data_IF_949748311677
#
_entry.id   IF_949748311677
#
_cell.length_a   1.000
_cell.length_b   1.000
_cell.length_c   1.000
_cell.angle_alpha   90.00
_cell.angle_beta   90.00
_cell.angle_gamma   90.00
#
_symmetry.space_group_name_H-M   'P 1'
#
loop_
_entity.id
_entity.type
_entity.pdbx_description
1 polymer ?
#
# COMPACT_ATOMS: atom_id res chain seq x y z
N UNK A 1 35.38 -5.18 11.59
CA UNK A 1 36.12 -5.31 10.88
C UNK A 1 36.34 -5.92 9.67
N UNK A 2 35.31 -6.92 9.13
CA UNK A 2 35.71 -7.88 8.38
C UNK A 2 35.35 -7.92 6.84
N UNK A 3 36.76 -7.48 6.38
CA UNK A 3 36.63 -7.55 4.86
C UNK A 3 36.45 -8.85 4.29
N UNK A 4 35.14 -8.78 3.71
CA UNK A 4 34.70 -9.65 2.78
C UNK A 4 35.18 -9.19 1.19
N UNK A 5 36.68 -10.14 1.30
CA UNK A 5 37.22 -10.07 0.02
C UNK A 5 36.17 -10.60 -1.18
N UNK A 6 36.43 -9.17 -2.08
CA UNK A 6 35.43 -9.65 -3.43
C UNK A 6 36.44 -10.17 -4.18
N UNK A 7 35.89 -11.50 -4.74
CA UNK A 7 36.37 -11.84 -5.75
C UNK A 7 35.91 -12.17 -7.54
N UNK A 8 37.09 -11.14 -8.07
CA UNK A 8 36.71 -10.89 -8.98
C UNK A 8 36.02 -11.99 -10.47
N UNK A 9 36.04 -13.16 -10.74
CA UNK A 9 36.12 -13.93 -11.35
C UNK A 9 34.84 -14.64 -11.22
N UNK A 10 33.32 -14.15 -10.65
CA UNK A 10 32.29 -15.09 -10.41
C UNK A 10 30.86 -14.21 -11.54
N UNK A 11 30.91 -12.40 -11.65
CA UNK A 11 30.62 -11.92 -12.33
C UNK A 11 30.21 -12.07 -12.98
N UNK A 12 29.62 -13.17 -13.91
CA UNK A 12 28.74 -12.27 -15.48
C UNK A 12 27.00 -12.13 -15.01
N UNK A 13 26.71 -12.54 -14.52
CA UNK A 13 24.76 -11.65 -13.84
C UNK A 13 25.29 -11.00 -12.42
N UNK A 14 25.99 -10.06 -12.12
CA UNK A 14 26.08 -9.36 -11.68
C UNK A 14 24.17 -8.72 -10.43
N UNK A 15 23.60 -8.80 -10.86
CA UNK A 15 22.30 -7.93 -10.75
C UNK A 15 21.07 -8.98 -11.44
N UNK A 16 21.02 -10.11 -11.13
CA UNK A 16 20.47 -11.52 -11.65
C UNK A 16 18.57 -10.54 -11.44
N UNK A 17 18.47 -10.37 -9.57
CA UNK A 17 17.64 -10.02 -9.63
C UNK A 17 16.92 -8.47 -9.87
N UNK A 18 17.67 -8.30 -10.22
CA UNK A 18 17.25 -6.23 -10.36
C UNK A 18 17.09 -6.38 -11.79
N UNK A 19 17.98 -7.13 -12.75
CA UNK A 19 16.80 -7.18 -14.13
C UNK A 19 15.75 -7.83 -14.36
N UNK A 20 15.46 -9.46 -13.29
CA UNK A 20 13.73 -10.03 -13.69
C UNK A 20 13.11 -8.78 -12.87
N UNK A 21 13.20 -7.78 -11.78
CA UNK A 21 12.60 -7.43 -10.83
C UNK A 21 11.88 -6.20 -12.17
N UNK A 22 13.02 -5.93 -12.78
CA UNK A 22 12.79 -4.59 -13.94
C UNK A 22 11.58 -5.34 -14.77
N UNK A 23 12.18 -6.06 -15.48
CA UNK A 23 11.74 -6.87 -16.51
C UNK A 23 10.41 -7.45 -16.03
N UNK A 24 9.61 -7.94 -15.18
CA UNK A 24 8.52 -8.29 -14.82
C UNK A 24 7.63 -6.96 -14.63
N UNK A 25 8.36 -5.68 -13.79
CA UNK A 25 7.50 -4.87 -14.20
C UNK A 25 7.22 -3.92 -15.53
N UNK A 26 8.06 -4.14 -16.53
CA UNK A 26 8.33 -3.83 -17.29
C UNK A 26 6.85 -4.65 -18.11
N UNK A 27 6.93 -5.67 -17.91
CA UNK A 27 5.68 -6.68 -18.97
C UNK A 27 4.76 -6.26 -18.15
N UNK A 28 4.60 -6.38 -17.04
CA UNK A 28 3.28 -5.77 -16.50
C UNK A 28 2.21 -4.69 -16.59
N UNK A 29 3.42 -3.45 -16.98
CA UNK A 29 3.00 -2.17 -17.28
C UNK A 29 2.65 -2.70 -18.92
N UNK A 30 3.02 -2.85 -19.54
CA UNK A 30 3.01 -3.26 -21.21
C UNK A 30 1.45 -4.19 -21.55
N UNK A 31 1.09 -5.22 -20.87
CA UNK A 31 0.18 -5.74 -20.50
C UNK A 31 -1.10 -4.79 -20.06
N UNK A 32 -1.37 -4.03 -19.22
CA UNK A 32 -2.13 -3.35 -18.59
C UNK A 32 -2.02 -1.98 -19.71
N UNK A 33 -1.57 -1.33 -20.45
CA UNK A 33 -1.77 -0.53 -21.23
C UNK A 33 -2.38 -1.09 -22.61
N UNK A 34 -2.22 -2.46 -23.29
CA UNK A 34 -2.73 -3.30 -23.62
C UNK A 34 -4.66 -3.24 -23.49
N UNK A 35 -4.88 -2.87 -22.39
CA UNK A 35 -6.46 -3.57 -22.35
C UNK A 35 -7.32 -1.89 -22.09
N UNK A 36 -6.56 -0.65 -22.09
CA UNK A 36 -6.50 0.55 -21.58
C UNK A 36 -6.02 1.66 -23.25
N UNK A 37 -6.42 2.50 -23.68
CA UNK A 37 -6.77 3.24 -24.81
C UNK A 37 -5.95 4.40 -25.05
N UNK A 38 -4.06 4.22 -24.42
CA UNK A 38 -3.07 5.37 -24.43
C UNK A 38 -2.18 4.34 -24.60
N UNK A 39 -1.43 5.01 -25.84
CA UNK A 39 -0.33 4.46 -25.94
C UNK A 39 0.71 5.52 -25.73
N UNK A 40 1.19 5.87 -24.37
CA UNK A 40 2.02 6.64 -24.44
C UNK A 40 3.04 5.16 -24.13
N UNK A 41 4.78 5.74 -24.40
CA UNK A 41 5.65 4.96 -24.59
C UNK A 41 6.39 4.83 -23.06
N UNK A 42 6.06 3.50 -22.25
CA UNK A 42 7.11 3.32 -20.96
C UNK A 42 8.11 3.82 -20.93
N UNK A 43 8.07 4.74 -20.26
CA UNK A 43 9.29 5.52 -20.40
C UNK A 43 9.86 4.55 -18.61
N UNK A 44 11.59 5.63 -18.56
CA UNK A 44 12.70 4.14 -17.57
C UNK A 44 11.67 4.44 -16.41
N UNK A 45 11.51 5.97 -16.21
CA UNK A 45 10.88 6.64 -14.41
C UNK A 45 10.35 5.80 -13.75
N UNK A 46 9.18 5.50 -14.90
CA UNK A 46 7.60 4.85 -14.62
C UNK A 46 7.91 3.52 -14.68
N UNK A 47 8.63 2.73 -15.14
CA UNK A 47 9.30 1.43 -14.63
C UNK A 47 9.57 1.19 -13.44
N UNK A 48 10.19 2.18 -13.02
CA UNK A 48 11.05 2.21 -11.98
C UNK A 48 10.19 2.44 -10.49
N UNK A 49 9.57 3.48 -11.19
CA UNK A 49 8.68 3.92 -9.59
C UNK A 49 7.23 2.34 -9.74
N UNK A 50 7.21 2.09 -10.48
CA UNK A 50 6.10 0.71 -9.96
C UNK A 50 6.88 0.07 -10.10
N UNK A 51 8.55 -0.43 -9.99
CA UNK A 51 9.14 -1.14 -9.47
C UNK A 51 9.37 -1.44 -8.03
N UNK A 52 9.91 -0.38 -7.24
CA UNK A 52 9.43 0.11 -5.99
C UNK A 52 8.53 0.18 -5.54
N UNK A 53 7.07 0.61 -6.19
CA UNK A 53 5.82 0.10 -5.08
C UNK A 53 5.46 -1.04 -5.08
N UNK A 54 5.79 -2.40 -6.33
CA UNK A 54 5.57 -3.71 -6.15
C UNK A 54 6.90 -4.27 -4.83
N UNK A 55 7.90 -3.55 -4.28
CA UNK A 55 8.57 -3.92 -3.10
C UNK A 55 7.20 -3.81 -1.90
N UNK A 56 6.41 -3.21 -1.47
CA UNK A 56 5.74 -2.69 -1.06
C UNK A 56 4.85 -3.62 -0.96
N UNK A 57 3.96 -4.82 -2.26
CA UNK A 57 3.16 -5.91 -2.11
C UNK A 57 3.55 -7.35 -1.78
N UNK A 58 5.02 -6.91 -2.11
CA UNK A 58 5.74 -8.64 -2.68
C UNK A 58 5.73 -9.21 -1.84
N UNK A 59 5.43 -10.94 -1.73
CA UNK A 59 5.84 -11.50 -0.65
C UNK A 59 6.93 -12.21 -0.64
N UNK A 60 7.89 -11.76 0.53
CA UNK A 60 9.15 -11.68 0.67
C UNK A 60 9.85 -12.60 1.28
N UNK A 61 8.91 -13.89 1.44
CA UNK A 61 9.38 -14.96 1.67
C UNK A 61 9.69 -15.86 0.65
N UNK A 62 8.89 -16.01 -0.49
CA UNK A 62 9.12 -15.99 -1.93
C UNK A 62 9.74 -15.64 -2.80
N UNK A 63 9.80 -14.49 -3.02
CA UNK A 63 10.60 -13.71 -3.47
C UNK A 63 11.79 -13.14 -3.19
N UNK A 64 13.30 -12.78 -3.26
CA UNK A 64 14.22 -12.20 -2.90
C UNK A 64 14.27 -10.59 -2.91
N UNK A 65 14.56 -10.06 -2.26
CA UNK A 65 14.86 -8.56 -2.63
C UNK A 65 15.96 -8.24 -3.81
N UNK A 66 15.86 -7.13 -4.54
CA UNK A 66 16.82 -7.10 -5.53
C UNK A 66 17.85 -6.53 -5.09
N UNK A 67 19.09 -6.90 -5.63
CA UNK A 67 20.31 -6.82 -4.99
C UNK A 67 21.09 -5.10 -4.77
N UNK A 68 20.57 -4.08 -5.40
CA UNK A 68 20.42 -2.81 -5.01
C UNK A 68 19.66 -2.55 -3.84
N UNK A 69 18.57 -3.20 -3.13
CA UNK A 69 17.61 -2.84 -2.15
C UNK A 69 17.84 -3.48 -1.01
N UNK A 70 19.32 -4.80 -1.04
CA UNK A 70 19.19 -5.63 0.03
C UNK A 70 19.33 -5.21 1.09
N UNK A 71 20.49 -4.34 1.11
CA UNK A 71 20.37 -3.25 2.47
C UNK A 71 19.50 -2.58 3.43
N UNK A 72 18.22 -2.16 2.19
CA UNK A 72 17.08 -1.51 2.73
C UNK A 72 15.41 -2.41 3.25
N UNK A 73 15.78 -3.40 2.87
CA UNK A 73 15.04 -4.90 3.10
C UNK A 73 13.99 -4.90 4.46
N UNK A 74 14.37 -4.39 5.63
CA UNK A 74 14.04 -4.15 6.43
C UNK A 74 12.77 -3.18 6.41
N UNK A 75 13.29 -1.91 6.21
CA UNK A 75 13.07 -0.98 6.00
C UNK A 75 11.46 -0.98 4.79
N UNK A 76 12.05 -1.48 3.84
CA UNK A 76 10.65 -1.95 2.89
C UNK A 76 9.46 -2.97 3.74
N UNK A 77 10.25 -4.07 4.39
CA UNK A 77 9.19 -5.02 5.06
C UNK A 77 8.41 -3.83 6.31
N UNK A 78 8.77 -3.34 6.95
CA UNK A 78 8.25 -1.80 8.34
C UNK A 78 7.16 -1.37 7.38
N UNK A 79 7.48 -0.67 5.83
CA UNK A 79 6.67 0.11 5.49
C UNK A 79 5.80 -0.68 4.79
N UNK A 80 5.93 -1.85 4.13
CA UNK A 80 4.83 -2.81 3.83
C UNK A 80 3.56 -3.30 5.07
N UNK A 81 3.96 -3.51 6.36
CA UNK A 81 3.45 -3.57 7.32
C UNK A 81 2.61 -2.56 7.52
N UNK A 82 3.25 -1.33 7.41
CA UNK A 82 2.07 0.26 7.57
C UNK A 82 1.36 0.20 6.71
N UNK A 83 1.57 0.29 5.66
CA UNK A 83 0.66 0.10 4.39
C UNK A 83 -0.27 -0.76 4.69
N UNK A 84 -0.39 -2.17 4.74
CA UNK A 84 -1.41 -2.84 5.07
C UNK A 84 -2.06 -2.53 6.30
N UNK A 85 -1.80 -1.81 7.46
CA UNK A 85 -2.45 -1.87 8.48
C UNK A 85 -3.20 -0.45 8.00
N UNK A 86 -2.61 0.84 7.50
CA UNK A 86 -3.55 1.76 6.81
C UNK A 86 -4.43 1.36 5.43
N UNK A 87 -4.23 0.36 4.84
CA UNK A 87 -5.21 0.40 3.74
C UNK A 87 -6.56 -0.46 4.71
N UNK A 88 -6.83 -1.42 5.34
CA UNK A 88 -7.37 -1.94 6.46
C UNK A 88 -7.93 -0.70 7.04
N UNK A 89 -7.54 0.31 8.11
CA UNK A 89 -7.73 1.16 8.77
C UNK A 89 -9.10 2.22 7.54
N UNK A 90 -8.35 2.44 6.49
CA UNK A 90 -9.10 2.94 5.55
C UNK A 90 -10.90 2.06 5.07
N UNK A 91 -10.31 0.86 5.05
CA UNK A 91 -11.46 0.53 4.56
C UNK A 91 -12.59 0.29 5.77
N UNK A 92 -11.97 -0.41 6.85
CA UNK A 92 -12.75 -0.25 8.29
C UNK A 92 -13.44 1.34 8.85
N UNK A 93 -13.31 2.22 8.47
CA UNK A 93 -13.61 3.46 8.37
C UNK A 93 -14.64 3.67 7.74
N UNK A 94 -14.48 3.29 6.73
CA UNK A 94 -15.77 3.30 5.25
C UNK A 94 -16.59 2.59 5.54
N UNK A 95 -16.45 0.97 6.15
CA UNK A 95 -17.35 0.39 6.60
C UNK A 95 -17.96 0.50 7.69
N UNK A 96 -17.68 1.27 8.68
CA UNK A 96 -18.25 1.77 9.94
C UNK A 96 -19.18 3.41 9.56
N UNK A 97 -18.71 4.22 8.81
CA UNK A 97 -19.38 5.33 8.45
C UNK A 97 -20.46 4.88 7.89
N UNK A 98 -20.49 4.09 6.68
CA UNK A 98 -21.57 3.26 5.58
C UNK A 98 -22.90 2.78 7.10
N UNK A 99 -22.27 2.01 8.16
CA UNK A 99 -22.70 1.37 9.02
C UNK A 99 -23.68 2.32 9.91
N UNK A 100 -23.06 3.19 10.26
CA UNK A 100 -23.31 4.28 11.48
C UNK A 100 -24.80 5.25 10.74
N UNK A 101 -24.61 5.41 10.22
CA UNK A 101 -25.65 5.99 9.16
C UNK A 101 -25.63 7.88 9.08
N UNK A 102 -26.13 8.23 8.27
CA UNK A 102 -25.37 10.11 8.17
C UNK A 102 -25.51 10.71 9.12
N UNK A 103 -26.26 10.70 10.67
CA UNK A 103 -26.78 11.22 11.71
C UNK A 103 -25.28 11.39 12.79
N UNK A 104 -24.85 10.28 12.56
CA UNK A 104 -23.79 9.60 13.64
C UNK A 104 -22.67 9.92 12.73
N UNK A 105 -22.75 9.52 11.68
CA UNK A 105 -21.42 10.10 10.68
C UNK A 105 -21.39 11.47 10.15
N UNK A 106 -22.00 11.80 10.81
CA UNK A 106 -21.61 13.51 10.66
C UNK A 106 -21.44 14.32 12.22
N UNK A 107 -21.31 13.28 13.18
CA UNK A 107 -21.09 13.65 14.50
C UNK A 107 -19.45 14.64 14.69
N UNK A 108 -19.31 15.80 15.16
CA UNK A 108 -17.56 16.11 15.32
C UNK A 108 -17.22 14.77 15.72
N UNK A 109 -15.69 14.55 15.67
CA UNK A 109 -14.71 13.74 16.34
C UNK A 109 -15.40 12.18 15.96
N UNK A 110 -15.76 12.02 15.85
CA UNK A 110 -16.90 10.57 15.59
C UNK A 110 -15.94 9.61 14.35
N UNK A 111 -15.45 10.46 13.41
CA UNK A 111 -14.64 9.44 12.81
C UNK A 111 -13.10 9.79 13.24
N UNK A 112 -12.50 10.72 14.44
CA UNK A 112 -11.51 10.20 14.87
C UNK A 112 -11.32 9.30 16.15
N UNK A 113 -12.68 9.37 16.45
CA UNK A 113 -13.00 8.15 17.60
C UNK A 113 -12.64 6.67 17.12
N UNK A 114 -13.11 6.28 16.44
CA UNK A 114 -13.33 5.45 15.32
C UNK A 114 -11.77 5.02 15.09
N UNK A 115 -10.96 6.15 14.44
CA UNK A 115 -10.25 6.16 13.69
C UNK A 115 -9.27 5.81 14.42
N UNK A 116 -8.87 6.05 15.87
CA UNK A 116 -8.10 5.66 17.37
C UNK A 116 -8.70 4.56 17.61
N UNK A 117 -9.71 3.85 17.55
CA UNK A 117 -10.01 2.41 18.32
C UNK A 117 -9.59 1.60 17.18
N UNK A 118 -10.15 2.12 15.92
CA UNK A 118 -9.95 0.87 14.95
C UNK A 118 -8.04 0.88 14.94
N UNK A 119 -7.08 1.94 14.86
CA UNK A 119 -5.90 1.87 14.86
C UNK A 119 -5.53 1.39 15.91
N UNK A 120 -5.44 1.41 16.86
CA UNK A 120 -5.34 1.13 18.32
C UNK A 120 -5.73 -0.65 18.22
N UNK A 121 -6.52 -1.15 17.76
CA UNK A 121 -6.81 -2.90 17.39
C UNK A 121 -5.74 -3.56 16.44
N UNK A 122 -5.29 -2.48 15.48
CA UNK A 122 -4.70 -3.22 14.16
C UNK A 122 -3.35 -3.50 14.59
N UNK A 123 -3.27 -2.51 16.00
CA UNK A 123 -1.76 -3.09 16.27
C UNK A 123 -1.42 -4.60 16.27
N UNK A 124 0.12 -4.58 15.87
CA UNK A 124 0.30 -6.02 15.63
C UNK A 124 -0.14 -7.02 14.35
N UNK A 125 -1.37 -6.60 13.65
CA UNK A 125 -1.87 -7.12 12.77
C UNK A 125 -0.38 -7.17 11.13
N UNK A 126 -0.48 -8.40 10.87
CA UNK A 126 0.33 -8.74 9.94
C UNK A 126 1.95 -8.98 10.39
N UNK A 127 2.18 -8.56 11.55
CA UNK A 127 3.22 -9.36 12.32
C UNK A 127 2.61 -11.48 12.73
N UNK A 128 4.12 -11.81 12.61
CA UNK A 128 4.24 -13.12 13.00
C UNK A 128 3.43 -14.28 14.25
N UNK A 129 2.33 -15.08 14.06
CA UNK A 129 1.43 -15.50 15.01
C UNK A 129 0.27 -14.59 15.52
N UNK A 130 0.17 -13.35 14.82
CA UNK A 130 -1.65 -12.71 14.95
C UNK A 130 -2.10 -13.13 13.96
N UNK A 131 -3.69 -13.72 14.09
CA UNK A 131 -4.33 -13.38 13.17
C UNK A 131 -5.19 -12.31 12.48
N UNK A 132 -5.19 -12.25 11.50
CA UNK A 132 -6.06 -11.11 11.29
C UNK A 132 -7.55 -11.38 11.25
N UNK A 133 -8.06 -12.60 10.91
CA UNK A 133 -9.54 -12.94 11.15
C UNK A 133 -9.80 -12.96 12.95
N UNK A 134 -8.79 -13.22 13.99
CA UNK A 134 -9.36 -12.99 15.07
C UNK A 134 -8.84 -11.11 15.37
N UNK A 135 -8.19 -10.81 15.24
CA UNK A 135 -8.43 -9.53 15.17
C UNK A 135 -9.39 -8.71 14.16
N UNK A 136 -9.95 -9.11 13.26
CA UNK A 136 -11.00 -8.31 12.88
C UNK A 136 -12.55 -8.73 13.38
N UNK A 137 -12.80 -9.88 13.58
CA UNK A 137 -13.81 -10.26 14.66
C UNK A 137 -13.75 -9.06 15.90
N UNK A 138 -12.64 -8.94 16.60
CA UNK A 138 -12.38 -8.25 17.85
C UNK A 138 -12.79 -7.05 17.44
N UNK A 139 -12.17 -6.18 16.48
CA UNK A 139 -13.30 -5.43 15.78
C UNK A 139 -14.21 -4.77 15.58
N UNK A 140 -14.66 -6.05 14.80
CA UNK A 140 -16.23 -5.92 14.71
C UNK A 140 -17.41 -5.91 16.17
N UNK A 141 -16.64 -6.81 16.65
CA UNK A 141 -17.37 -6.32 18.22
C UNK A 141 -17.40 -4.76 19.11
N UNK A 142 -16.30 -4.34 18.73
CA UNK A 142 -15.89 -3.30 19.36
C UNK A 142 -16.50 -2.26 19.00
N UNK A 143 -16.50 -1.86 17.59
CA UNK A 143 -17.18 -0.84 16.70
C UNK A 143 -18.87 -1.13 16.41
N UNK A 144 -19.08 -2.53 16.97
CA UNK A 144 -20.83 -2.33 16.46
C UNK A 144 -21.39 -2.18 18.15
N UNK A 145 -20.66 -2.40 19.27
CA UNK A 145 -20.55 -1.38 20.86
C UNK A 145 -20.73 -0.11 20.90
N UNK A 146 -19.37 0.48 19.96
CA UNK A 146 -19.42 2.16 20.08
C UNK A 146 -20.02 2.61 19.14
N UNK A 147 -20.87 2.11 18.14
CA UNK A 147 -21.72 2.55 16.92
C UNK A 147 -23.02 2.53 17.53
N UNK A 148 -24.07 1.50 18.46
CA UNK A 148 -24.74 1.38 19.30
C UNK A 148 -24.66 2.29 20.30
N UNK A 149 -23.90 2.78 21.35
CA UNK A 149 -23.36 3.64 22.06
C UNK A 149 -23.68 5.30 21.59
N UNK A 150 -23.35 5.67 20.59
CA UNK A 150 -23.34 6.53 19.73
C UNK A 150 -24.70 6.98 19.35
N UNK A 151 -25.51 5.77 18.73
CA UNK A 151 -26.84 5.87 18.21
C UNK A 151 -27.99 6.28 19.28
N UNK A 152 -27.24 5.74 20.62
CA UNK A 152 -28.37 5.72 21.84
C UNK A 152 -28.20 7.31 22.66
N UNK A 153 -27.17 7.58 22.36
CA UNK A 153 -27.26 9.27 23.08
C UNK A 153 -27.16 10.36 22.01
N UNK A 154 -27.35 9.98 20.90
CA UNK A 154 -27.97 11.12 19.89
C UNK A 154 -29.59 10.83 19.24
N UNK A 155 -30.28 10.12 20.65
CA UNK A 155 -31.68 9.88 20.18
C UNK A 155 -31.75 9.32 18.30
N UNK A 156 -30.89 8.76 17.97
CA UNK A 156 -31.17 8.18 16.75
C UNK A 156 -31.58 6.85 16.81
N UNK A 157 -32.11 6.32 15.48
CA UNK A 157 -32.48 5.02 15.11
C UNK A 157 -31.71 3.77 15.60
N UNK A 158 -32.26 2.83 16.87
CA UNK A 158 -31.63 2.03 17.70
C UNK A 158 -30.81 0.99 16.53
N UNK A 159 -29.39 0.60 16.76
CA UNK A 159 -29.17 -0.83 15.94
C UNK A 159 -29.35 -1.23 16.54
N UNK A 160 -30.44 -2.08 15.32
CA UNK A 160 -30.84 -3.70 14.97
C UNK A 160 -29.79 -4.43 15.02
N UNK A 161 -30.22 -5.56 15.79
CA UNK A 161 -29.59 -7.05 15.50
C UNK A 161 -29.28 -7.23 13.88
N UNK A 162 -29.74 -6.96 13.10
CA UNK A 162 -29.02 -7.28 11.41
C UNK A 162 -28.43 -6.40 11.36
N UNK A 163 -28.15 -5.50 11.56
CA UNK A 163 -27.46 -4.06 11.01
C UNK A 163 -25.94 -4.27 11.85
N UNK A 164 -26.53 -4.58 13.38
CA UNK A 164 -24.80 -4.82 14.08
C UNK A 164 -24.67 -6.25 13.07
N UNK A 165 -25.16 -7.17 12.75
CA UNK A 165 -24.07 -8.96 12.37
C UNK A 165 -24.05 -8.56 11.36
N UNK A 166 -24.76 -7.64 10.20
CA UNK A 166 -24.00 -7.08 8.97
C UNK A 166 -22.93 -6.07 8.65
N UNK A 167 -22.77 -5.37 9.81
CA UNK A 167 -21.35 -4.68 10.65
C UNK A 167 -20.37 -5.68 10.43
N UNK A 168 -20.67 -6.56 11.67
CA UNK A 168 -19.42 -7.60 12.07
C UNK A 168 -18.90 -8.51 10.65
N UNK A 169 -20.06 -8.67 9.71
CA UNK A 169 -19.79 -9.57 8.39
C UNK A 169 -19.05 -8.98 7.47
N UNK A 170 -19.21 -7.65 7.63
CA UNK A 170 -18.26 -6.48 6.43
C UNK A 170 -17.24 -6.45 7.19
N UNK A 171 -16.94 -6.00 8.29
CA UNK A 171 -15.66 -6.25 9.05
C UNK A 171 -15.26 -7.26 8.84
N UNK A 172 -15.20 -8.58 9.16
CA UNK A 172 -14.85 -9.86 8.85
C UNK A 172 -14.14 -9.99 7.86
N UNK A 173 -14.74 -9.54 6.61
CA UNK A 173 -14.41 -10.09 5.47
C UNK A 173 -13.57 -8.62 4.59
N UNK A 174 -13.30 -7.85 5.59
CA UNK A 174 -12.12 -6.46 5.41
C UNK A 174 -11.12 -6.79 5.28
N UNK A 175 -10.44 -7.94 5.18
CA UNK A 175 -8.87 -8.30 4.77
C UNK A 175 -9.08 -8.87 3.01
N UNK A 176 -10.38 -9.51 2.77
CA UNK A 176 -10.40 -10.61 2.08
C UNK A 176 -9.84 -9.76 0.33
N UNK A 177 -8.77 -10.55 -0.26
CA UNK A 177 -8.62 -10.37 -1.43
C UNK A 177 -10.04 -9.95 -2.85
N UNK A 178 -10.93 -10.07 -2.16
CA UNK A 178 -12.74 -10.04 -3.12
C UNK A 178 -13.33 -8.84 -2.28
N UNK A 179 -12.76 -8.35 -1.09
CA UNK A 179 -13.54 -6.80 -0.79
C UNK A 179 -13.53 -5.75 -1.77
N UNK A 180 -14.00 -5.23 -2.44
CA UNK A 180 -14.46 -4.32 -3.15
C UNK A 180 -13.96 -2.45 -2.71
N UNK A 181 -13.92 -2.41 -1.45
CA UNK A 181 -13.87 -1.38 -0.38
C UNK A 181 -12.42 -1.73 -0.26
N UNK A 182 -11.99 -2.76 0.19
CA UNK A 182 -10.41 -3.22 0.05
C UNK A 182 -9.78 -2.71 -1.37
N UNK A 183 -9.81 -3.31 -2.31
CA UNK A 183 -9.37 -3.07 -3.44
C UNK A 183 -9.53 -1.55 -3.47
N UNK A 184 -10.38 -0.94 -3.66
CA UNK A 184 -10.77 0.46 -3.98
C UNK A 184 -9.63 1.60 -3.24
N UNK A 185 -9.76 1.02 -1.82
CA UNK A 185 -8.56 1.93 -0.93
C UNK A 185 -6.93 1.15 -1.22
N UNK A 186 -6.71 0.30 -1.52
CA UNK A 186 -5.67 0.02 -1.94
C UNK A 186 -5.09 0.54 -3.16
N UNK A 187 -5.92 0.72 -4.27
CA UNK A 187 -5.46 1.12 -5.50
C UNK A 187 -5.63 2.69 -5.38
N UNK A 188 -6.09 3.08 -4.52
CA UNK A 188 -5.93 4.94 -4.29
C UNK A 188 -4.78 5.20 -3.32
N UNK A 189 -4.02 4.42 -2.35
CA UNK A 189 -2.88 4.59 -1.86
C UNK A 189 -1.92 4.20 -2.36
N UNK A 190 -2.00 3.22 -4.03
CA UNK A 190 -0.80 2.98 -4.87
C UNK A 190 -1.02 4.01 -5.67
N UNK A 191 -2.14 4.26 -5.95
CA UNK A 191 -1.80 5.92 -6.99
C UNK A 191 -0.87 7.09 -6.24
N UNK A 192 -1.37 7.26 -5.08
CA UNK A 192 -1.34 8.06 -4.28
C UNK A 192 0.52 8.27 -3.80
N UNK A 193 0.93 7.05 -3.74
CA UNK A 193 2.45 6.84 -3.63
C UNK A 193 3.23 6.60 -4.74
N UNK A 194 3.14 6.70 -6.02
CA UNK A 194 3.22 6.29 -7.58
C UNK A 194 3.59 7.86 -7.46
N UNK A 195 2.33 8.68 -7.54
CA UNK A 195 2.40 10.21 -8.07
C UNK A 195 2.95 11.46 -6.74
N UNK A 196 3.40 10.38 -5.51
CA UNK A 196 4.16 11.25 -4.91
C UNK A 196 5.72 10.67 -5.50
N UNK A 197 5.98 9.60 -5.37
CA UNK A 197 7.71 9.48 -6.52
C UNK A 197 7.81 9.92 -7.31
N UNK A 198 6.32 9.98 -8.61
CA UNK A 198 7.08 11.15 -9.50
C UNK A 198 6.96 12.69 -9.39
N UNK A 199 6.37 13.45 -8.24
CA UNK A 199 6.14 14.17 -7.96
C UNK A 199 7.52 14.68 -7.01
N UNK A 200 8.56 14.11 -6.51
CA UNK A 200 9.24 13.92 -5.28
C UNK A 200 10.16 15.06 -5.17
N UNK A 201 10.13 15.89 -6.44
CA UNK A 201 11.05 17.04 -7.17
C UNK A 201 10.37 18.19 -6.88
N UNK A 202 8.98 18.39 -6.90
CA UNK A 202 8.05 19.40 -6.86
C UNK A 202 7.48 19.63 -5.67
N UNK A 203 7.43 21.59 -4.95
CA UNK A 203 7.45 21.84 -3.73
C UNK A 203 5.96 21.29 -3.25
N UNK A 204 4.73 20.89 -4.10
CA UNK A 204 3.67 20.57 -4.01
C UNK A 204 3.32 19.15 -3.68
N UNK A 205 2.71 18.36 -2.73
CA UNK A 205 2.19 16.98 -2.37
C UNK A 205 1.44 17.21 -3.52
N UNK A 206 0.92 15.95 -3.83
CA UNK A 206 -0.08 15.48 -5.06
C UNK A 206 -1.37 15.19 -4.31
N UNK A 207 -2.57 15.69 -4.51
CA UNK A 207 -3.68 15.75 -4.27
C UNK A 207 -4.14 14.40 -3.94
N UNK A 208 -5.03 14.29 -3.04
CA UNK A 208 -5.31 13.07 -2.26
C UNK A 208 -6.60 12.83 -2.86
N UNK A 209 -6.57 11.53 -3.40
CA UNK A 209 -7.43 10.69 -3.34
C UNK A 209 -8.72 10.51 -2.99
N UNK A 210 -10.00 11.13 -3.56
CA UNK A 210 -11.37 10.94 -2.69
C UNK A 210 -11.30 9.71 -1.53
N UNK A 211 -11.84 10.15 -0.19
CA UNK A 211 -12.45 8.48 0.28
C UNK A 211 -10.94 8.52 0.98
N UNK A 212 -9.69 9.04 1.12
CA UNK A 212 -8.49 8.78 2.18
C UNK A 212 -8.57 9.79 3.35
N UNK A 213 -9.82 10.99 3.11
CA UNK A 213 -9.33 12.04 4.10
C UNK A 213 -9.03 11.52 5.35
N UNK A 214 -9.48 10.46 6.03
CA UNK A 214 -9.37 10.22 7.53
C UNK A 214 -8.14 9.56 7.77
N UNK A 215 -7.49 9.62 6.71
CA UNK A 215 -6.09 8.75 6.99
C UNK A 215 -4.50 9.61 6.10
N UNK A 216 -5.12 10.27 5.71
CA UNK A 216 -4.31 11.16 5.48
C UNK A 216 -3.08 11.81 5.80
N UNK A 217 -3.24 11.98 6.81
CA UNK A 217 -1.86 12.46 7.59
C UNK A 217 -0.73 11.50 7.66
N UNK A 218 -1.13 9.95 7.99
CA UNK A 218 -0.58 8.77 7.87
C UNK A 218 0.25 8.10 6.74
N UNK A 219 -0.62 7.96 5.96
CA UNK A 219 -0.26 7.83 4.23
C UNK A 219 0.48 9.10 4.04
N UNK A 220 0.62 10.25 3.78
CA UNK A 220 1.51 11.48 3.90
C UNK A 220 2.89 10.71 4.47
N UNK A 221 2.34 10.90 5.84
CA UNK A 221 4.15 10.15 6.30
C UNK A 221 5.00 8.95 5.98
N UNK A 222 4.09 8.17 5.76
CA UNK A 222 4.18 6.89 4.93
C UNK A 222 4.89 7.35 3.40
N UNK A 223 4.49 8.17 2.72
CA UNK A 223 4.73 8.55 1.43
C UNK A 223 6.34 8.93 1.16
N UNK A 224 6.35 10.14 2.75
CA UNK A 224 7.52 10.79 2.70
C UNK A 224 8.65 9.91 2.96
N UNK A 225 8.59 8.59 4.17
CA UNK A 225 9.20 7.84 4.63
C UNK A 225 9.94 7.20 2.68
N UNK A 226 8.53 7.05 2.12
CA UNK A 226 9.30 5.92 0.73
C UNK A 226 9.19 6.69 -0.19
N UNK A 227 9.18 7.95 -0.59
CA UNK A 227 10.03 8.23 -1.65
C UNK A 227 11.57 8.43 -1.25
N UNK A 228 11.59 9.32 -0.03
CA UNK A 228 13.11 9.20 0.72
C UNK A 228 13.92 8.38 0.58
N UNK A 229 13.96 7.23 0.73
CA UNK A 229 14.54 5.67 0.79
C UNK A 229 14.43 5.66 -0.98
N UNK A 230 13.25 5.58 -1.49
CA UNK A 230 13.46 4.85 -3.19
C UNK A 230 14.09 5.78 -3.71
N UNK A 231 14.28 7.21 -3.62
CA UNK A 231 15.07 8.05 -4.50
C UNK A 231 16.64 8.07 -4.12
N UNK A 232 16.95 7.91 -2.59
CA UNK A 232 18.56 8.12 -2.41
C UNK A 232 18.75 6.59 -2.92
N UNK A 233 18.12 5.52 -3.40
CA UNK A 233 18.57 4.46 -3.67
C UNK A 233 19.13 4.64 -5.17
N UNK A 234 17.95 5.00 -5.45
CA UNK A 234 17.83 5.45 -7.47
C UNK A 234 18.79 6.69 -7.37
N UNK A 235 19.13 7.49 -6.53
CA UNK A 235 20.56 8.20 -7.02
C UNK A 235 21.75 7.39 -7.06
N UNK A 236 21.96 6.34 -6.10
CA UNK A 236 23.10 5.55 -5.84
C UNK A 236 23.17 4.62 -6.94
N UNK A 237 22.47 4.26 -7.28
CA UNK A 237 22.41 3.10 -8.24
C UNK A 237 21.67 3.55 -9.88
N UNK A 238 21.71 4.46 -10.24
CA UNK A 238 21.60 4.75 -11.20
C UNK A 238 21.71 4.38 -12.46
N UNK A 239 23.40 4.45 -12.52
CA UNK A 239 23.83 3.72 -13.49
C UNK A 239 23.60 2.33 -14.15
N UNK A 240 23.34 1.82 -13.09
CA UNK A 240 23.14 0.47 -13.60
C UNK A 240 21.26 0.25 -14.13
N UNK A 241 20.72 1.32 -13.19
CA UNK A 241 18.93 1.18 -13.56
C UNK A 241 19.25 1.68 -14.95
N UNK A 242 20.02 2.58 -15.51
CA UNK A 242 19.85 3.48 -16.35
C UNK A 242 20.43 2.12 -17.97
N UNK A 243 21.26 1.72 -17.41
CA UNK A 243 22.00 0.22 -18.29
C UNK A 243 20.80 -0.61 -18.54
N UNK A 244 19.96 -1.11 -17.66
CA UNK A 244 19.26 -2.80 -17.29
C UNK A 244 17.87 -1.93 -18.14
N UNK A 245 17.62 -0.74 -17.51
CA UNK A 245 15.77 -0.26 -18.12
C UNK A 245 16.31 0.12 -20.00
N UNK A 246 17.46 0.55 -20.36
CA UNK A 246 17.92 1.11 -21.48
C UNK A 246 17.63 -0.80 -22.48
N UNK A 247 18.53 -1.68 -21.98
CA UNK A 247 18.16 -2.72 -23.04
C UNK A 247 16.47 -3.15 -22.29
N UNK A 248 16.10 -2.90 -21.67
CA UNK A 248 14.73 -3.69 -21.37
C UNK A 248 13.43 -3.00 -22.31
N UNK A 249 13.88 -1.76 -22.51
CA UNK A 249 12.70 -1.40 -23.32
C UNK A 249 12.91 -1.29 -24.37
N UNK A 250 14.39 -1.14 -25.23
CA UNK A 250 15.03 -1.33 -26.16
C UNK A 250 14.46 -2.71 -26.92
N UNK A 251 14.06 -3.82 -26.17
CA UNK A 251 13.71 -5.19 -26.71
C UNK A 251 12.62 -4.86 -26.79
N UNK A 252 11.47 -4.58 -25.98
CA UNK A 252 9.95 -4.38 -25.91
C UNK A 252 9.38 -3.29 -27.42
N UNK A 253 10.38 -2.53 -27.77
CA UNK A 253 10.26 -1.69 -28.84
C UNK A 253 10.41 -2.56 -30.14
N UNK A 254 10.98 -3.69 -30.05
CA UNK A 254 11.62 -4.04 -31.70
C UNK A 254 10.54 -5.08 -31.42
N UNK A 255 9.44 -5.61 -30.43
CA UNK A 255 8.83 -7.27 -30.44
C UNK A 255 7.46 -6.52 -31.04
N UNK A 256 6.80 -6.86 -32.63
CA UNK A 256 6.04 -6.58 -33.74
C UNK A 256 4.75 -6.61 -32.81
#
# INVERSE_FOLDING_TARGET
MLFVMFCPLLFSDSLCYVTSWLEETASDLYSKDSDGASSESLCSVSVLNHAYLKLLTWDHEQRPFPETVVMDQIRFQEMKLELLQLTLLGTLLVITQNSAGPVVSALPGFTEQMKSLIRLLLEGVGTPGVSTDDVLATIGEKISVEVARCLSQHGSTPFSPEREESLKGQIRTAASPSNKIYQLIESRIESFLLSYLSTANQRSSPALPGGLGPIQKELEELAVKFARLVNYNKMVFSPYYDSILTKILNKQEAQP
#
